data_IF_338183033171
#
_entry.id   IF_338183033171
#
_cell.length_a   1.000
_cell.length_b   1.000
_cell.length_c   1.000
_cell.angle_alpha   90.00
_cell.angle_beta   90.00
_cell.angle_gamma   90.00
#
_symmetry.space_group_name_H-M   'P 1'
#
loop_
_entity.id
_entity.type
_entity.pdbx_description
1 polymer ?
#
# COMPACT_ATOMS: atom_id res chain seq x y z
N UNK A 1 -47.95 23.37 -4.53
CA UNK A 1 -47.43 23.69 -3.20
C UNK A 1 -46.13 23.56 -3.14
N UNK A 2 -45.43 24.60 -2.48
CA UNK A 2 -43.88 24.11 -2.42
C UNK A 2 -44.30 24.11 -0.59
N UNK A 3 -43.59 22.81 -0.27
CA UNK A 3 -43.74 22.36 1.58
C UNK A 3 -42.27 22.60 1.96
N UNK A 4 -41.90 23.54 2.75
CA UNK A 4 -41.01 24.05 3.26
C UNK A 4 -40.65 23.13 4.29
N UNK A 5 -39.84 21.82 4.83
CA UNK A 5 -40.21 21.16 5.85
C UNK A 5 -39.13 21.62 7.14
N UNK A 6 -37.90 22.84 6.93
CA UNK A 6 -37.47 23.16 7.74
C UNK A 6 -36.46 24.02 6.85
N UNK A 7 -35.83 25.25 8.10
CA UNK A 7 -34.84 25.91 7.34
C UNK A 7 -33.61 25.17 7.63
N UNK A 8 -32.68 25.39 6.79
CA UNK A 8 -30.56 24.57 6.64
C UNK A 8 -30.05 25.73 6.39
N UNK A 9 -28.80 25.86 7.00
CA UNK A 9 -27.89 26.98 6.75
C UNK A 9 -26.55 26.23 5.87
N UNK A 10 -26.26 26.79 4.68
CA UNK A 10 -25.02 26.24 4.04
C UNK A 10 -23.74 27.16 4.82
N UNK A 11 -22.37 26.83 3.68
CA UNK A 11 -21.30 27.24 4.52
C UNK A 11 -21.21 28.89 3.84
N UNK A 12 -21.95 29.09 3.02
CA UNK A 12 -22.18 30.26 2.47
C UNK A 12 -22.99 31.47 3.37
N UNK A 13 -23.62 30.50 4.54
CA UNK A 13 -24.61 31.45 5.03
C UNK A 13 -24.21 31.49 6.36
N UNK A 14 -22.68 31.38 6.79
CA UNK A 14 -21.95 30.82 8.40
C UNK A 14 -21.08 31.66 8.10
N UNK A 15 -20.18 31.73 9.28
CA UNK A 15 -18.74 32.54 9.78
C UNK A 15 -18.47 31.79 10.75
N UNK A 16 -16.91 30.98 10.85
CA UNK A 16 -16.50 30.72 12.37
C UNK A 16 -16.38 32.17 13.29
N UNK A 17 -17.06 32.12 14.15
CA UNK A 17 -16.05 33.18 15.15
C UNK A 17 -14.99 33.36 15.28
N UNK A 18 -13.84 33.81 15.68
CA UNK A 18 -12.92 33.98 16.37
C UNK A 18 -12.88 33.66 17.93
N UNK A 19 -12.46 32.69 17.86
CA UNK A 19 -12.40 33.21 19.56
C UNK A 19 -10.29 32.52 19.66
N UNK A 20 -10.21 32.55 21.53
CA UNK A 20 -8.67 32.84 21.73
C UNK A 20 -8.04 31.46 21.41
N UNK A 21 -6.74 31.82 20.93
CA UNK A 21 -6.10 30.58 20.39
C UNK A 21 -4.52 31.21 21.25
N UNK A 22 -3.85 29.53 21.79
CA UNK A 22 -2.41 29.89 22.21
C UNK A 22 -1.57 28.37 21.19
N UNK A 23 -2.51 28.03 19.87
CA UNK A 23 -1.76 27.46 19.19
C UNK A 23 -1.39 27.99 17.96
N UNK A 24 0.08 28.19 17.74
CA UNK A 24 0.76 28.40 16.34
C UNK A 24 0.46 27.41 15.21
N UNK A 25 0.27 27.97 13.51
CA UNK A 25 0.11 27.33 12.84
C UNK A 25 1.10 26.24 12.44
N UNK A 26 2.25 26.37 12.96
CA UNK A 26 3.26 24.89 13.05
C UNK A 26 2.76 24.07 14.03
N UNK A 27 2.41 24.23 15.28
CA UNK A 27 1.55 23.43 16.11
C UNK A 27 0.08 22.56 16.41
N UNK A 28 -0.18 22.99 15.29
CA UNK A 28 -2.01 22.33 14.70
C UNK A 28 -1.89 20.85 14.62
N UNK A 29 -2.39 20.47 15.46
CA UNK A 29 -2.26 18.73 15.33
C UNK A 29 -3.79 18.66 14.24
N UNK A 30 -3.32 18.04 13.08
CA UNK A 30 -4.55 17.79 12.27
C UNK A 30 -4.85 16.30 12.05
N UNK A 31 -4.49 15.54 12.69
CA UNK A 31 -5.20 14.34 12.98
C UNK A 31 -6.35 13.95 13.12
N UNK A 32 -7.20 13.08 12.37
CA UNK A 32 -8.51 12.86 11.85
C UNK A 32 -8.96 11.77 12.43
N UNK A 33 -9.93 11.23 13.32
CA UNK A 33 -10.67 9.58 13.15
C UNK A 33 -11.37 9.30 11.98
N UNK A 34 -10.57 8.64 10.84
CA UNK A 34 -11.62 8.40 10.00
C UNK A 34 -13.39 6.83 10.20
N UNK A 35 -12.31 6.20 11.18
CA UNK A 35 -13.36 5.45 11.70
C UNK A 35 -12.91 5.00 12.98
N UNK A 36 -13.54 4.11 13.37
CA UNK A 36 -13.10 3.72 15.23
C UNK A 36 -11.75 3.52 15.14
N UNK A 37 -11.47 2.37 14.06
CA UNK A 37 -10.16 1.61 13.79
C UNK A 37 -8.80 2.59 12.80
N UNK A 38 -9.21 3.76 11.86
CA UNK A 38 -8.43 4.33 11.10
C UNK A 38 -8.42 5.52 11.29
N UNK A 39 -7.35 6.13 11.68
CA UNK A 39 -6.87 7.27 12.08
C UNK A 39 -5.92 8.39 10.88
N UNK A 40 -6.00 9.41 10.77
CA UNK A 40 -5.25 9.63 9.21
C UNK A 40 -4.66 11.14 9.98
N UNK A 41 -3.32 11.19 9.31
CA UNK A 41 -2.50 12.06 9.91
C UNK A 41 -3.11 13.91 9.29
N UNK A 42 -3.47 13.83 8.10
CA UNK A 42 -4.45 15.09 7.50
C UNK A 42 -5.54 14.44 7.48
N UNK A 43 -7.02 15.47 7.55
CA UNK A 43 -7.96 15.31 7.32
C UNK A 43 -8.82 15.39 5.57
N UNK A 44 -8.14 14.52 4.76
CA UNK A 44 -7.86 15.03 3.34
C UNK A 44 -8.12 13.47 2.65
N UNK A 45 -9.60 12.96 2.04
CA UNK A 45 -9.75 12.27 1.06
C UNK A 45 -10.07 12.51 -0.02
N UNK A 46 -9.57 11.95 -1.23
CA UNK A 46 -9.77 11.86 -3.08
C UNK A 46 -11.00 11.33 -3.13
N UNK A 47 -11.23 11.52 -4.26
CA UNK A 47 -12.68 11.55 -4.35
C UNK A 47 -12.65 10.43 -5.08
N UNK A 48 -13.50 9.48 -5.69
CA UNK A 48 -13.78 8.42 -6.59
C UNK A 48 -14.30 8.43 -7.06
N UNK A 49 -13.54 9.61 -8.37
CA UNK A 49 -14.09 10.07 -9.75
C UNK A 49 -13.17 9.28 -10.37
N UNK A 50 -13.28 9.17 -11.69
CA UNK A 50 -12.85 8.52 -13.02
C UNK A 50 -11.37 9.68 -13.02
N UNK A 51 -10.34 9.25 -13.50
CA UNK A 51 -9.89 9.71 -14.20
C UNK A 51 -8.60 10.92 -13.18
N UNK A 52 -9.67 10.71 -12.03
CA UNK A 52 -9.06 11.96 -10.81
C UNK A 52 -8.19 10.61 -9.16
N UNK A 53 -9.02 9.44 -9.26
CA UNK A 53 -8.69 8.88 -8.33
C UNK A 53 -8.11 6.81 -8.72
N UNK A 54 -6.80 7.15 -8.98
CA UNK A 54 -6.28 5.81 -9.41
C UNK A 54 -4.75 5.82 -8.34
N UNK A 55 -4.23 4.65 -8.54
CA UNK A 55 -3.12 4.17 -7.77
C UNK A 55 -2.13 5.33 -7.26
N UNK A 56 -1.88 6.02 -8.21
CA UNK A 56 -0.57 6.91 -8.46
C UNK A 56 -1.28 8.40 -7.39
N UNK A 57 -2.51 8.79 -7.80
CA UNK A 57 -3.13 9.43 -6.66
C UNK A 57 -3.44 9.34 -5.23
N UNK A 58 -3.43 7.52 -5.18
CA UNK A 58 -4.27 6.94 -3.96
C UNK A 58 -2.81 6.70 -2.96
N UNK A 59 -1.65 6.41 -3.79
CA UNK A 59 -0.27 6.51 -3.25
C UNK A 59 0.28 7.70 -3.07
N UNK A 60 -0.09 8.62 -3.35
CA UNK A 60 0.57 10.49 -2.84
C UNK A 60 -0.56 10.75 -1.87
N UNK A 61 -2.12 10.75 -1.84
CA UNK A 61 -2.75 11.17 -0.49
C UNK A 61 -2.16 9.88 0.48
N UNK A 62 -1.61 8.90 0.62
CA UNK A 62 -1.22 7.69 1.68
C UNK A 62 0.00 8.65 2.02
N UNK A 63 0.44 8.61 1.08
CA UNK A 63 2.17 9.55 1.70
C UNK A 63 2.15 10.21 2.56
N UNK A 64 1.40 12.06 2.21
CA UNK A 64 1.03 12.76 2.98
C UNK A 64 0.12 12.72 4.10
N UNK A 65 -0.38 11.34 4.63
CA UNK A 65 -1.20 11.05 5.91
C UNK A 65 -2.64 11.27 5.31
N UNK A 66 -3.11 11.36 4.13
CA UNK A 66 -4.69 11.28 3.57
C UNK A 66 -4.92 10.04 3.25
N UNK A 67 -6.21 9.62 2.65
CA UNK A 67 -6.50 8.75 2.36
C UNK A 67 -6.95 8.82 0.25
N UNK A 68 -6.64 8.12 -0.40
CA UNK A 68 -7.21 7.87 -1.72
C UNK A 68 -8.33 6.91 -1.63
N UNK A 69 -9.33 7.27 -2.34
CA UNK A 69 -10.15 6.59 -2.79
C UNK A 69 -10.45 5.82 -4.13
N UNK A 70 -9.76 4.75 -4.67
CA UNK A 70 -10.24 4.32 -6.11
C UNK A 70 -11.53 3.94 -6.66
N UNK A 71 -11.40 4.96 -7.41
CA UNK A 71 -13.01 4.95 -8.40
C UNK A 71 -13.10 3.30 -8.92
N UNK A 72 -14.42 3.15 -9.38
CA UNK A 72 -15.13 1.86 -9.71
C UNK A 72 -15.35 2.00 -11.17
N UNK A 73 -15.57 3.04 -11.53
CA UNK A 73 -15.32 3.42 -13.07
C UNK A 73 -14.38 2.55 -14.42
N UNK A 74 -14.03 1.26 -13.80
CA UNK A 74 -13.38 0.39 -14.27
C UNK A 74 -13.38 -1.13 -14.39
N UNK A 75 -12.71 -2.02 -14.80
CA UNK A 75 -13.43 -3.61 -14.81
C UNK A 75 -12.82 -3.66 -13.60
N UNK A 76 -13.57 -4.93 -12.45
CA UNK A 76 -13.10 -5.62 -11.57
C UNK A 76 -11.50 -5.76 -11.34
N UNK A 77 -11.05 -6.60 -11.87
CA UNK A 77 -9.54 -6.70 -12.37
C UNK A 77 -8.19 -5.63 -12.42
N UNK A 78 -9.42 -4.88 -12.99
CA UNK A 78 -8.11 -2.88 -13.12
C UNK A 78 -8.19 -2.61 -11.90
N UNK A 79 -9.13 -2.15 -10.84
CA UNK A 79 -9.75 -1.86 -9.71
C UNK A 79 -8.69 -2.92 -9.15
N UNK A 80 -8.78 -4.02 -8.64
CA UNK A 80 -8.23 -4.76 -7.80
C UNK A 80 -6.68 -4.72 -7.98
N UNK A 81 -5.72 -4.68 -9.17
CA UNK A 81 -4.93 -3.91 -9.53
C UNK A 81 -4.25 -2.73 -9.08
N UNK A 82 -5.37 -1.78 -9.13
CA UNK A 82 -4.88 -0.57 -8.77
C UNK A 82 -4.66 -0.63 -7.17
N UNK A 83 -5.45 -1.43 -6.52
CA UNK A 83 -5.57 -1.58 -4.74
C UNK A 83 -4.35 -2.39 -4.79
N UNK A 84 -3.96 -3.28 -5.66
CA UNK A 84 -2.51 -3.85 -5.29
C UNK A 84 -1.12 -2.97 -5.59
N UNK A 85 -1.51 -2.66 -6.30
CA UNK A 85 -0.51 -1.69 -6.54
C UNK A 85 0.11 -0.43 -5.31
N UNK A 86 -1.09 0.39 -4.55
CA UNK A 86 -1.07 1.11 -3.78
C UNK A 86 -0.51 0.30 -2.21
N UNK A 87 -0.74 -1.34 -2.29
CA UNK A 87 -0.34 -2.13 -1.03
C UNK A 87 1.18 -2.29 -1.03
N UNK A 88 1.55 -2.41 -2.59
CA UNK A 88 2.86 -3.06 -2.88
C UNK A 88 3.64 -1.65 -3.04
N UNK A 89 3.09 -0.29 -3.16
CA UNK A 89 4.00 0.65 -3.19
C UNK A 89 5.53 0.74 -1.96
N UNK A 90 6.47 0.85 -1.86
CA UNK A 90 8.01 0.62 -1.47
C UNK A 90 7.64 1.68 0.14
N UNK A 91 7.35 1.31 1.08
CA UNK A 91 6.71 2.46 2.21
C UNK A 91 7.48 1.63 3.63
N UNK A 92 8.52 1.38 3.44
CA UNK A 92 9.21 0.36 4.29
C UNK A 92 9.98 -0.70 4.37
N UNK A 93 9.18 -1.59 5.05
CA UNK A 93 9.90 -3.31 5.14
C UNK A 93 8.87 -3.97 4.41
N UNK A 94 9.34 -4.66 3.09
CA UNK A 94 8.88 -5.02 2.39
C UNK A 94 8.27 -6.76 3.11
N UNK A 95 7.21 -6.86 3.84
CA UNK A 95 7.26 -7.95 4.47
C UNK A 95 6.81 -9.68 4.23
N UNK A 96 6.35 -9.34 2.52
CA UNK A 96 6.01 -10.57 1.50
C UNK A 96 7.10 -9.93 0.37
N UNK A 97 8.30 -10.14 0.31
CA UNK A 97 8.87 -9.73 -0.63
C UNK A 97 8.43 -10.62 -2.10
N UNK A 98 8.51 -10.49 -3.05
CA UNK A 98 8.66 -11.14 -4.83
C UNK A 98 9.60 -12.26 -4.42
N UNK A 99 10.05 -13.37 -4.60
CA UNK A 99 10.91 -14.75 -4.68
C UNK A 99 11.13 -15.17 -5.83
N UNK A 100 12.00 -16.05 -5.86
CA UNK A 100 12.11 -16.38 -7.23
C UNK A 100 13.26 -17.85 -6.45
N UNK A 101 12.64 -18.74 -7.60
CA UNK A 101 13.32 -20.16 -6.99
C UNK A 101 14.38 -20.17 -7.84
N UNK A 102 15.95 -20.69 -7.35
CA UNK A 102 17.23 -20.77 -7.89
C UNK A 102 17.06 -21.46 -9.01
N UNK A 103 16.37 -22.41 -9.45
CA UNK A 103 16.23 -23.23 -10.58
C UNK A 103 15.49 -22.10 -11.74
N UNK A 104 14.95 -20.99 -11.72
CA UNK A 104 14.31 -20.38 -12.93
C UNK A 104 15.42 -19.70 -13.60
N UNK A 105 15.23 -19.07 -14.64
CA UNK A 105 16.38 -18.49 -15.47
C UNK A 105 16.36 -16.96 -15.22
N UNK A 106 17.17 -16.69 -15.93
CA UNK A 106 17.82 -14.92 -15.77
C UNK A 106 16.37 -14.30 -16.80
N UNK A 107 15.85 -15.24 -17.76
CA UNK A 107 14.93 -14.12 -18.50
C UNK A 107 13.73 -14.67 -17.85
N UNK A 108 13.20 -15.33 -17.05
CA UNK A 108 12.30 -15.24 -16.07
C UNK A 108 12.19 -14.18 -15.00
N UNK A 109 13.40 -14.13 -14.47
CA UNK A 109 13.78 -12.97 -13.26
C UNK A 109 13.73 -11.54 -14.10
N UNK A 110 14.28 -10.88 -15.29
CA UNK A 110 13.71 -10.02 -16.07
C UNK A 110 12.50 -10.02 -16.48
N UNK A 111 11.44 -10.93 -16.52
CA UNK A 111 10.37 -10.53 -17.06
C UNK A 111 9.89 -10.14 -15.58
N UNK A 112 9.65 -10.84 -14.70
CA UNK A 112 8.93 -10.98 -13.08
C UNK A 112 10.08 -9.55 -12.34
N UNK A 113 10.55 -8.79 -12.80
CA UNK A 113 11.68 -7.79 -12.31
C UNK A 113 10.57 -6.42 -13.29
N UNK A 114 10.30 -6.42 -14.72
CA UNK A 114 9.62 -5.55 -14.89
C UNK A 114 7.85 -5.68 -15.24
N UNK A 115 7.56 -6.96 -14.68
CA UNK A 115 5.80 -6.61 -14.36
C UNK A 115 6.01 -6.26 -13.41
N UNK A 116 6.42 -6.65 -12.46
CA UNK A 116 6.36 -6.11 -10.61
C UNK A 116 6.80 -4.42 -10.74
N UNK A 117 7.74 -4.27 -11.30
CA UNK A 117 8.13 -2.21 -10.90
C UNK A 117 9.73 -3.13 -9.58
N UNK A 118 10.30 -4.09 -9.87
CA UNK A 118 10.88 -4.17 -9.11
C UNK A 118 12.43 -4.29 -9.40
N UNK A 119 13.37 -4.11 -8.86
CA UNK A 119 14.95 -4.04 -8.94
C UNK A 119 16.01 -5.41 -8.34
N UNK A 120 15.28 -6.45 -7.35
CA UNK A 120 15.54 -7.62 -6.72
C UNK A 120 15.31 -7.91 -5.92
N UNK A 121 15.50 -9.31 -5.90
CA UNK A 121 14.26 -10.54 -5.23
C UNK A 121 15.25 -11.60 -4.33
N UNK A 122 14.77 -11.81 -3.34
CA UNK A 122 15.38 -12.91 -2.63
C UNK A 122 15.06 -14.43 -3.45
N UNK A 123 16.13 -14.86 -3.66
CA UNK A 123 16.36 -16.67 -4.15
C UNK A 123 16.03 -17.55 -2.66
N UNK A 124 14.98 -18.81 -3.80
CA UNK A 124 14.66 -19.57 -2.81
C UNK A 124 15.16 -20.86 -3.04
N UNK A 125 15.48 -21.95 -2.23
CA UNK A 125 15.51 -23.02 -2.92
C UNK A 125 14.62 -24.31 -2.02
N UNK A 126 14.70 -25.36 -2.11
CA UNK A 126 14.29 -26.85 -1.31
C UNK A 126 14.80 -25.99 0.52
N UNK A 127 15.54 -26.26 0.84
CA UNK A 127 16.04 -25.75 2.39
C UNK A 127 15.91 -24.21 2.26
N UNK A 128 14.62 -23.18 1.96
CA UNK A 128 14.31 -21.93 2.37
C UNK A 128 15.26 -20.76 1.32
N UNK A 129 15.85 -19.73 2.22
CA UNK A 129 16.71 -18.44 1.33
C UNK A 129 17.76 -19.22 0.65
N UNK A 130 18.70 -19.11 -0.04
CA UNK A 130 19.11 -19.49 -0.83
C UNK A 130 20.12 -18.25 -1.24
N UNK A 131 19.82 -17.43 -1.74
CA UNK A 131 20.17 -15.94 -1.52
C UNK A 131 19.30 -14.38 -2.07
N UNK A 132 20.23 -13.51 -2.95
CA UNK A 132 19.78 -12.39 -3.31
C UNK A 132 20.43 -12.39 -4.75
N UNK A 133 19.22 -11.68 -5.43
CA UNK A 133 19.22 -11.55 -6.67
C UNK A 133 19.22 -10.11 -7.49
N UNK A 134 19.80 -9.44 -8.19
CA UNK A 134 19.25 -7.58 -8.10
C UNK A 134 19.35 -7.27 -9.88
N UNK A 135 18.80 -6.17 -9.84
CA UNK A 135 19.33 -5.26 -11.54
C UNK A 135 20.67 -5.28 -11.96
N UNK A 136 21.28 -5.04 -10.96
CA UNK A 136 23.00 -4.89 -10.84
C UNK A 136 23.79 -6.35 -11.70
N UNK A 137 23.41 -7.75 -11.00
CA UNK A 137 23.58 -8.84 -11.22
C UNK A 137 23.27 -8.98 -12.82
N UNK A 138 22.11 -8.98 -13.44
CA UNK A 138 21.61 -9.21 -14.59
C UNK A 138 22.13 -7.85 -15.56
N UNK A 139 22.16 -6.83 -15.38
CA UNK A 139 22.94 -5.68 -16.09
C UNK A 139 23.92 -6.10 -17.31
N UNK A 140 24.48 -6.66 -17.45
CA UNK A 140 25.60 -7.35 -18.19
C UNK A 140 25.55 -8.59 -19.19
N UNK A 141 24.95 -9.59 -18.16
CA UNK A 141 24.38 -10.79 -18.54
C UNK A 141 23.89 -11.06 -19.97
N UNK A 142 24.33 -11.80 -20.38
CA UNK A 142 24.22 -12.36 -21.91
C UNK A 142 23.47 -13.61 -21.93
N UNK A 143 23.75 -14.64 -21.03
CA UNK A 143 23.10 -15.87 -21.68
C UNK A 143 21.74 -15.74 -20.54
N UNK A 144 20.39 -15.27 -20.61
CA UNK A 144 19.20 -15.47 -20.52
C UNK A 144 18.85 -16.62 -19.82
N UNK A 145 19.30 -17.64 -20.17
CA UNK A 145 18.73 -19.04 -20.49
C UNK A 145 19.54 -19.87 -19.42
N UNK A 146 20.75 -19.04 -18.55
CA UNK A 146 21.35 -19.63 -17.48
C UNK A 146 20.41 -19.50 -16.37
N UNK A 147 20.59 -20.73 -15.53
CA UNK A 147 19.62 -20.39 -14.11
C UNK A 147 20.26 -19.26 -12.78
N UNK A 148 19.30 -18.99 -12.40
CA UNK A 148 20.15 -17.78 -11.15
C UNK A 148 20.58 -17.82 -10.38
N UNK A 149 21.71 -19.00 -9.97
CA UNK A 149 22.35 -19.79 -9.23
C UNK A 149 23.80 -19.13 -9.30
N UNK A 150 23.78 -19.23 -11.15
CA UNK A 150 25.60 -18.38 -11.52
C UNK A 150 25.61 -16.49 -11.45
N UNK A 151 24.17 -16.22 -11.12
CA UNK A 151 24.51 -14.52 -10.88
C UNK A 151 24.04 -14.02 -9.60
N UNK A 152 23.89 -14.96 -8.71
CA UNK A 152 22.90 -14.53 -7.38
C UNK A 152 23.48 -14.28 -6.73
N UNK A 153 23.79 -13.57 -5.25
CA UNK A 153 24.48 -13.45 -3.97
C UNK A 153 24.25 -14.90 -3.22
N UNK A 154 24.96 -15.32 -2.89
CA UNK A 154 24.78 -16.72 -2.03
C UNK A 154 24.39 -16.61 -1.02
N UNK A 155 23.98 -17.25 -0.50
CA UNK A 155 23.48 -17.42 1.12
C UNK A 155 24.85 -16.63 2.34
N UNK A 156 25.84 -17.43 2.09
CA UNK A 156 26.95 -16.97 2.85
C UNK A 156 27.81 -15.86 2.91
N UNK A 157 27.55 -15.08 1.77
CA UNK A 157 27.81 -14.03 1.36
C UNK A 157 26.10 -12.22 1.96
N UNK A 158 25.40 -13.09 2.56
CA UNK A 158 24.04 -12.63 2.52
C UNK A 158 24.35 -11.36 3.78
N UNK A 159 24.06 -9.83 3.68
CA UNK A 159 23.72 -9.49 4.28
C UNK A 159 22.20 -8.82 5.17
N UNK A 160 22.01 -9.97 6.18
CA UNK A 160 20.76 -9.96 7.40
C UNK A 160 20.51 -9.48 8.49
N UNK A 161 19.61 -8.31 8.49
CA UNK A 161 18.78 -8.13 9.92
C UNK A 161 18.08 -9.09 10.23
N UNK A 162 17.71 -9.44 11.80
CA UNK A 162 16.48 -9.95 12.22
C UNK A 162 15.43 -9.21 12.11
N UNK A 163 14.31 -9.82 13.32
CA UNK A 163 12.89 -9.32 12.58
C UNK A 163 12.59 -7.84 13.78
N UNK A 164 13.85 -7.55 14.93
CA UNK A 164 13.37 -6.75 15.89
C UNK A 164 15.01 -5.50 15.41
N UNK A 165 14.87 -5.29 14.43
CA UNK A 165 15.88 -4.08 13.62
C UNK A 165 15.67 -3.02 13.92
N UNK A 166 16.97 -2.03 14.20
CA UNK A 166 16.48 -0.43 14.12
C UNK A 166 16.99 -0.19 12.91
N UNK A 167 16.59 1.17 12.50
CA UNK A 167 16.54 1.37 11.31
C UNK A 167 17.88 2.20 10.73
N UNK A 168 18.60 2.78 12.27
CA UNK A 168 19.97 2.98 12.07
C UNK A 168 21.04 2.28 11.88
N UNK A 169 20.75 0.86 12.44
CA UNK A 169 21.72 -0.30 12.21
C UNK A 169 21.64 -0.49 10.72
N UNK A 170 20.22 -0.65 10.32
CA UNK A 170 20.03 -1.31 8.40
C UNK A 170 20.95 -0.29 7.94
N UNK A 171 20.56 1.38 8.12
CA UNK A 171 21.59 2.07 7.05
C UNK A 171 23.22 2.14 6.94
N UNK A 172 23.84 1.59 8.39
CA UNK A 172 24.62 1.34 8.69
C UNK A 172 25.55 0.38 7.54
N UNK A 173 24.47 -0.52 7.64
CA UNK A 173 25.11 -1.99 7.31
C UNK A 173 24.86 -1.86 5.26
N UNK A 174 24.28 -1.02 5.01
CA UNK A 174 23.62 -1.01 3.41
C UNK A 174 25.18 0.14 3.15
N UNK A 175 25.86 1.08 4.09
CA UNK A 175 26.33 2.29 3.56
C UNK A 175 28.11 1.10 3.45
N UNK A 176 27.97 0.31 4.71
CA UNK A 176 29.12 -0.24 5.32
C UNK A 176 29.37 -1.46 4.16
N UNK A 177 28.41 -2.32 3.55
CA UNK A 177 28.55 -3.17 2.56
C UNK A 177 28.22 -2.78 1.03
N UNK A 178 27.92 -1.50 0.87
CA UNK A 178 27.14 -0.42 -0.08
C UNK A 178 26.79 -1.28 -0.85
N UNK A 179 25.22 -1.58 -0.47
CA UNK A 179 24.34 -2.12 -1.06
C UNK A 179 23.09 -1.53 -1.09
N UNK A 180 21.86 -2.27 -1.83
CA UNK A 180 20.97 -0.94 -1.56
C UNK A 180 19.97 -1.57 -0.95
N UNK A 181 19.85 -3.15 -0.71
CA UNK A 181 19.07 -4.05 -0.22
C UNK A 181 19.71 -4.85 1.47
N UNK A 182 18.74 -5.21 2.28
CA UNK A 182 18.85 -6.42 2.92
C UNK A 182 17.65 -7.42 3.39
N UNK A 183 17.92 -8.80 3.67
CA UNK A 183 17.39 -9.27 4.06
C UNK A 183 16.79 -9.00 5.27
N UNK A 184 15.55 -8.98 5.83
CA UNK A 184 15.14 -9.56 7.26
C UNK A 184 14.84 -11.13 7.17
N UNK A 185 15.47 -11.63 8.12
CA UNK A 185 15.18 -13.35 8.51
C UNK A 185 14.95 -13.06 10.04
N UNK A 186 13.98 -14.64 10.40
CA UNK A 186 14.09 -14.98 11.78
C UNK A 186 15.36 -16.04 12.44
N UNK A 187 15.26 -16.19 13.73
CA UNK A 187 16.04 -17.03 13.93
C UNK A 187 16.45 -18.39 13.64
N UNK A 188 15.67 -18.72 12.72
CA UNK A 188 15.83 -19.91 12.14
C UNK A 188 16.34 -19.64 10.74
N UNK A 189 16.71 -18.48 9.72
CA UNK A 189 17.25 -18.07 8.76
C UNK A 189 15.88 -18.13 7.67
N UNK A 190 15.05 -17.67 8.36
CA UNK A 190 13.53 -18.82 6.92
C UNK A 190 13.61 -16.63 6.70
N UNK A 191 13.22 -16.35 5.57
CA UNK A 191 12.90 -14.86 5.02
C UNK A 191 11.70 -14.26 5.81
N UNK A 192 11.72 -12.94 6.41
CA UNK A 192 10.77 -12.76 6.85
C UNK A 192 10.25 -11.23 5.88
N UNK A 193 11.61 -10.48 5.21
CA UNK A 193 11.12 -9.27 4.50
C UNK A 193 11.94 -8.89 3.75
N UNK A 194 12.33 -7.80 2.98
CA UNK A 194 13.50 -7.05 2.20
C UNK A 194 13.17 -5.32 2.68
N UNK A 195 14.52 -4.83 2.96
CA UNK A 195 14.27 -3.50 3.00
C UNK A 195 15.22 -3.07 1.75
N UNK A 196 14.82 -2.08 1.50
CA UNK A 196 15.84 -0.78 0.19
C UNK A 196 16.19 -0.01 0.70
N UNK A 197 17.34 0.35 0.68
CA UNK A 197 17.46 2.54 0.49
C UNK A 197 16.70 3.64 0.21
N UNK A 198 15.64 2.88 -0.66
CA UNK A 198 14.49 3.83 -1.31
C UNK A 198 13.62 3.80 -0.05
N UNK A 199 13.19 2.65 0.60
CA UNK A 199 12.49 2.48 1.54
C UNK A 199 12.45 3.31 3.09
N UNK A 200 13.82 3.49 3.17
CA UNK A 200 14.29 4.05 4.10
C UNK A 200 14.03 5.73 3.75
N UNK A 201 14.83 6.27 2.46
CA UNK A 201 14.31 7.79 1.83
C UNK A 201 12.68 8.27 1.96
N UNK A 202 12.04 7.01 1.61
CA UNK A 202 10.70 7.37 1.86
C UNK A 202 10.23 7.76 3.01
N UNK A 203 10.68 6.57 3.80
CA UNK A 203 10.02 6.69 4.91
C UNK A 203 10.35 7.92 5.76
N UNK A 204 11.71 8.70 5.36
CA UNK A 204 12.07 9.59 6.09
C UNK A 204 11.55 11.25 5.87
N UNK A 205 11.16 10.89 4.00
CA UNK A 205 10.56 11.83 3.57
C UNK A 205 9.08 12.03 3.84
N UNK A 206 8.02 10.95 4.36
CA UNK A 206 6.78 11.03 4.42
C UNK A 206 6.56 10.57 5.88
N UNK A 207 7.02 11.26 6.88
CA UNK A 207 7.66 10.37 8.77
C UNK A 207 5.47 10.41 8.59
N UNK A 208 4.72 11.48 7.78
CA UNK A 208 3.08 11.09 8.33
C UNK A 208 2.46 9.91 7.56
N UNK A 209 2.85 9.61 6.37
CA UNK A 209 2.09 8.70 5.53
C UNK A 209 1.11 7.58 6.53
N UNK A 210 -0.18 7.58 5.79
CA UNK A 210 -0.92 6.68 6.55
C UNK A 210 -0.50 5.29 5.84
N UNK A 211 -0.46 4.50 7.24
CA UNK A 211 0.21 3.10 6.88
C UNK A 211 -0.62 1.57 7.85
N UNK A 212 -0.94 0.99 7.53
CA UNK A 212 -1.55 0.06 8.13
C UNK A 212 -0.23 -1.16 9.14
N UNK A 213 -0.79 -1.79 9.68
CA UNK A 213 -0.16 -2.37 10.91
C UNK A 213 0.80 -3.61 9.95
N UNK A 214 1.09 -3.31 8.87
CA UNK A 214 2.17 -4.61 8.32
C UNK A 214 3.29 -3.02 7.47
N UNK A 215 2.90 -1.85 7.86
CA UNK A 215 3.38 -1.02 7.56
C UNK A 215 3.37 -0.34 5.77
N UNK A 216 2.23 -0.99 5.45
CA UNK A 216 1.84 -0.82 3.68
C UNK A 216 0.79 0.40 3.83
N UNK A 217 0.98 1.58 2.54
CA UNK A 217 0.17 2.37 2.24
C UNK A 217 -1.32 2.29 2.27
N UNK A 218 -2.11 3.00 3.36
CA UNK A 218 -3.70 2.40 3.40
C UNK A 218 -4.33 2.76 2.13
N UNK A 219 -5.04 2.26 1.64
CA UNK A 219 -6.44 2.82 0.40
C UNK A 219 -7.15 2.17 0.46
N UNK A 220 -8.75 3.28 0.31
CA UNK A 220 -9.94 2.93 -0.05
C UNK A 220 -10.26 2.60 -1.41
N UNK A 221 -11.16 1.43 -1.75
CA UNK A 221 -12.07 2.07 -2.98
C UNK A 221 -13.52 1.67 -2.93
N UNK A 222 -14.18 2.01 -4.28
CA UNK A 222 -15.46 2.90 -4.27
C UNK A 222 -16.03 1.47 -5.07
N UNK A 223 -17.28 1.15 -4.71
CA UNK A 223 -17.86 0.20 -4.78
C UNK A 223 -19.25 0.47 -5.17
N UNK A 224 -20.55 0.06 -6.30
CA UNK A 224 -21.59 0.09 -6.41
C UNK A 224 -22.62 -1.05 -5.48
N UNK A 225 -24.34 -0.44 -6.33
CA UNK A 225 -25.19 -1.42 -5.37
C UNK A 225 -25.74 -2.30 -7.00
N UNK A 226 -24.59 -2.87 -7.88
CA UNK A 226 -25.20 -3.33 -8.77
C UNK A 226 -24.98 -4.65 -9.16
N UNK A 227 -25.19 -5.31 -9.70
CA UNK A 227 -25.57 -7.09 -9.72
C UNK A 227 -23.68 -7.51 -9.57
N UNK A 228 -22.76 -7.13 -10.26
CA UNK A 228 -21.07 -6.95 -10.27
C UNK A 228 -20.38 -6.46 -8.92
N UNK A 229 -21.09 -6.22 -8.29
CA UNK A 229 -20.95 -5.27 -6.02
C UNK A 229 -19.99 -6.46 -5.77
N UNK A 230 -20.60 -7.93 -5.46
CA UNK A 230 -20.30 -8.69 -4.49
C UNK A 230 -18.57 -8.93 -5.55
N UNK A 231 -18.64 -9.27 -6.41
CA UNK A 231 -17.39 -9.91 -7.16
C UNK A 231 -16.82 -8.89 -7.30
N UNK A 232 -16.56 -7.31 -7.06
CA UNK A 232 -15.98 -6.31 -7.31
C UNK A 232 -15.28 -6.06 -5.56
N UNK A 233 -16.44 -6.19 -4.14
CA UNK A 233 -16.13 -6.37 -3.16
C UNK A 233 -14.82 -7.33 -2.70
N UNK A 234 -15.12 -9.13 -3.23
CA UNK A 234 -14.35 -9.91 -3.01
C UNK A 234 -12.86 -9.51 -3.16
N UNK A 235 -12.52 -9.18 -4.90
CA UNK A 235 -11.76 -8.73 -5.67
C UNK A 235 -11.00 -7.89 -4.65
N UNK A 236 -11.18 -6.66 -4.48
CA UNK A 236 -10.73 -5.63 -3.66
C UNK A 236 -10.55 -5.86 -2.48
N UNK A 237 -11.22 -6.84 -1.94
CA UNK A 237 -10.62 -7.58 -0.32
C UNK A 237 -9.29 -7.93 -0.62
N UNK A 238 -9.38 -8.87 -1.57
CA UNK A 238 -7.96 -9.79 -2.08
C UNK A 238 -7.16 -9.40 -1.65
N UNK A 239 -7.29 -8.19 -2.69
CA UNK A 239 -6.05 -6.75 -3.38
C UNK A 239 -5.98 -6.18 -2.00
N UNK A 240 -6.50 -5.89 -1.04
CA UNK A 240 -5.76 -6.30 0.44
C UNK A 240 -5.68 -4.26 0.64
N UNK A 241 -7.28 -4.17 -0.06
CA UNK A 241 -8.13 -2.32 0.66
C UNK A 241 -8.47 -2.66 1.77
N UNK A 242 -8.05 -0.95 2.91
CA UNK A 242 -8.46 -1.09 4.09
C UNK A 242 -9.61 -0.85 4.11
N UNK A 243 -10.36 0.14 3.60
CA UNK A 243 -11.63 0.60 3.59
C UNK A 243 -12.80 0.50 1.71
N UNK A 244 -14.03 0.21 2.29
CA UNK A 244 -14.93 0.12 1.28
C UNK A 244 -15.29 1.18 1.30
N UNK A 245 -16.00 1.96 0.09
CA UNK A 245 -16.52 3.11 0.12
C UNK A 245 -18.02 2.67 -0.87
N UNK A 246 -18.94 2.83 -0.15
CA UNK A 246 -20.31 2.03 -1.27
C UNK A 246 -21.06 4.14 -1.45
N UNK A 247 -20.31 4.29 -3.15
CA UNK A 247 -20.29 5.03 -4.24
C UNK A 247 -21.78 5.24 -4.64
N UNK A 248 -22.65 6.04 -4.48
CA UNK A 248 -24.05 6.27 -5.51
C UNK A 248 -24.70 7.67 -5.69
N UNK A 249 -25.16 7.43 -6.24
CA UNK A 249 -25.83 9.53 -6.62
C UNK A 249 -26.98 9.73 -4.95
N UNK A 250 -27.54 9.01 -4.38
CA UNK A 250 -28.26 8.81 -3.45
C UNK A 250 -27.54 7.68 -2.44
N UNK A 251 -26.96 8.36 -0.92
CA UNK A 251 -26.47 7.26 -0.21
C UNK A 251 -27.23 6.64 0.66
N UNK A 252 -28.65 7.46 1.25
CA UNK A 252 -29.99 6.71 2.08
C UNK A 252 -30.85 6.29 1.22
N UNK A 253 -30.57 5.58 0.37
CA UNK A 253 -31.47 4.39 -0.32
C UNK A 253 -31.29 3.01 -0.05
N UNK A 254 -32.42 2.08 -0.37
CA UNK A 254 -32.19 0.83 0.14
C UNK A 254 -30.72 -0.22 -0.36
N UNK A 255 -30.67 0.30 -1.32
CA UNK A 255 -29.75 -0.62 -2.41
C UNK A 255 -28.90 -0.16 -1.37
N UNK A 256 -28.35 1.12 -1.33
CA UNK A 256 -26.69 1.44 -0.18
C UNK A 256 -27.11 0.27 0.78
N UNK A 257 -28.10 0.45 2.00
CA UNK A 257 -27.87 0.18 3.08
C UNK A 257 -28.11 -1.53 3.07
N UNK A 258 -28.18 -2.17 1.79
CA UNK A 258 -28.17 -3.25 1.76
C UNK A 258 -26.95 -3.94 1.43
N UNK A 259 -26.29 -3.15 0.64
CA UNK A 259 -24.94 -3.39 0.25
C UNK A 259 -23.94 -3.14 1.40
N UNK A 260 -24.39 -2.07 2.23
CA UNK A 260 -23.41 -2.30 3.40
C UNK A 260 -23.50 -3.13 4.55
N UNK A 261 -24.97 -4.10 4.39
CA UNK A 261 -24.95 -4.67 5.54
C UNK A 261 -24.49 -6.36 4.79
N UNK A 262 -25.00 -6.69 3.60
CA UNK A 262 -24.14 -7.69 2.92
C UNK A 262 -22.78 -7.37 3.07
N UNK A 263 -21.89 -6.21 2.87
CA UNK A 263 -20.80 -6.18 2.78
C UNK A 263 -19.87 -6.71 4.64
N UNK A 264 -20.70 -5.78 5.07
CA UNK A 264 -20.09 -6.18 6.81
C UNK A 264 -20.82 -7.02 7.38
N UNK A 265 -21.59 -8.18 6.74
CA UNK A 265 -21.89 -9.30 7.59
C UNK A 265 -20.88 -10.50 6.61
N UNK A 266 -20.28 -10.22 6.02
CA UNK A 266 -19.28 -11.12 5.06
C UNK A 266 -17.59 -10.60 5.45
N UNK A 267 -17.16 -9.42 5.46
CA UNK A 267 -16.34 -9.08 6.02
C UNK A 267 -16.32 -8.17 6.97
N UNK A 268 -16.77 -8.64 8.49
CA UNK A 268 -16.96 -7.61 9.49
C UNK A 268 -16.29 -6.63 9.57
N UNK A 269 -14.80 -7.22 10.11
CA UNK A 269 -14.02 -6.32 10.00
C UNK A 269 -13.24 -4.66 9.23
N UNK A 270 -13.60 -4.86 7.98
CA UNK A 270 -13.58 -4.05 6.67
C UNK A 270 -14.34 -2.61 6.69
N UNK A 271 -13.92 -1.70 7.49
CA UNK A 271 -14.87 -0.76 7.64
C UNK A 271 -15.49 -0.52 6.50
N UNK A 272 -16.55 0.28 6.30
CA UNK A 272 -17.62 0.72 4.56
C UNK A 272 -18.10 2.34 5.60
#
# INVERSE_FOLDING_TARGET
MLRIAEEALTFDDVLLLPAHSNVLPKSVNLESNLTRSIALKIPLISSAMDTVTESRLAIAMAQEGGLGVIHKSMGIDKQAREVRLVKKYESGVVRDPFTIPVTATIRDLVALMKENDISGMPVLDSAGLAGIVTSRDVRFEVNLDATIDTIMTPKDKLVTVGENFELDEVKELLHRHRIEKILVVNGGFELRGLITLKDIRKSEDFPNAAKDDMGRLRSAAAVGTGADAADRVDAIIEAGVDIIVVDTAHGHSQGVIDQVSSIKARYPEIPV
#
